data_IF_374008882850
#
_entry.id   IF_374008882850
#
_cell.length_a   1.000
_cell.length_b   1.000
_cell.length_c   1.000
_cell.angle_alpha   90.00
_cell.angle_beta   90.00
_cell.angle_gamma   90.00
#
_symmetry.space_group_name_H-M   'P 1'
#
loop_
_entity.id
_entity.type
_entity.pdbx_description
1 polymer ?
#
# COMPACT_ATOMS: atom_id res chain seq x y z
N UNK A 1 -21.33 -35.98 -22.97
CA UNK A 1 -20.13 -34.76 -22.73
C UNK A 1 -19.34 -34.85 -21.68
N UNK A 2 -18.26 -35.45 -22.40
CA UNK A 2 -17.33 -35.65 -22.17
C UNK A 2 -16.09 -34.35 -21.43
N UNK A 3 -16.49 -33.62 -20.66
CA UNK A 3 -16.20 -32.12 -20.41
C UNK A 3 -15.68 -32.17 -18.75
N UNK A 4 -16.04 -33.37 -17.87
CA UNK A 4 -15.81 -33.48 -16.19
C UNK A 4 -14.71 -34.71 -16.31
N UNK A 5 -14.52 -35.43 -17.13
CA UNK A 5 -13.65 -36.26 -16.73
C UNK A 5 -11.80 -35.73 -16.93
N UNK A 6 -12.24 -34.06 -17.42
CA UNK A 6 -10.44 -33.94 -17.44
C UNK A 6 -10.38 -32.29 -16.53
N UNK A 7 -10.97 -32.94 -15.51
CA UNK A 7 -10.92 -31.86 -14.51
C UNK A 7 -9.95 -32.52 -13.35
N UNK A 8 -8.85 -32.38 -13.34
CA UNK A 8 -8.57 -33.07 -12.04
C UNK A 8 -8.06 -32.15 -10.92
N UNK A 9 -8.23 -33.15 -9.83
CA UNK A 9 -8.27 -32.81 -8.38
C UNK A 9 -6.99 -31.38 -8.17
N UNK A 10 -6.26 -31.77 -9.24
CA UNK A 10 -5.39 -30.86 -9.05
C UNK A 10 -5.38 -29.07 -9.34
N UNK A 11 -6.47 -29.37 -10.39
CA UNK A 11 -7.19 -27.94 -11.10
C UNK A 11 -7.74 -27.29 -9.52
N UNK A 12 -8.55 -27.85 -9.55
CA UNK A 12 -9.25 -27.65 -8.35
C UNK A 12 -8.86 -26.75 -6.90
N UNK A 13 -7.25 -27.79 -6.83
CA UNK A 13 -6.40 -26.91 -5.87
C UNK A 13 -5.73 -25.30 -5.93
N UNK A 14 -5.65 -25.51 -7.87
CA UNK A 14 -4.65 -24.41 -8.31
C UNK A 14 -4.98 -23.15 -8.22
N UNK A 15 -6.52 -23.07 -8.90
CA UNK A 15 -7.46 -22.70 -9.02
C UNK A 15 -7.74 -22.21 -7.41
N UNK A 16 -7.76 -22.51 -6.56
CA UNK A 16 -8.75 -22.46 -5.14
C UNK A 16 -7.13 -21.62 -4.66
N UNK A 17 -6.30 -21.64 -5.07
CA UNK A 17 -4.91 -21.56 -4.43
C UNK A 17 -4.66 -20.00 -5.22
N UNK A 18 -4.86 -19.98 -6.91
CA UNK A 18 -4.67 -18.53 -7.16
C UNK A 18 -5.05 -17.83 -6.96
N UNK A 19 -6.93 -17.88 -6.32
CA UNK A 19 -8.09 -17.33 -6.43
C UNK A 19 -7.59 -16.75 -4.85
N UNK A 20 -7.09 -17.06 -3.96
CA UNK A 20 -6.77 -16.80 -2.58
C UNK A 20 -5.41 -16.14 -2.67
N UNK A 21 -4.33 -16.17 -3.57
CA UNK A 21 -3.11 -15.30 -3.50
C UNK A 21 -4.25 -14.43 -4.33
N UNK A 22 -4.84 -14.27 -5.47
CA UNK A 22 -5.13 -13.39 -5.95
C UNK A 22 -5.86 -11.87 -5.21
N UNK A 23 -6.92 -13.18 -4.34
CA UNK A 23 -8.00 -12.19 -3.42
C UNK A 23 -7.22 -11.18 -2.40
N UNK A 24 -6.45 -12.77 -2.03
CA UNK A 24 -5.12 -11.47 -0.83
C UNK A 24 -4.06 -10.28 -1.54
N UNK A 25 -3.90 -10.40 -2.37
CA UNK A 25 -3.14 -9.29 -3.27
C UNK A 25 -4.20 -7.81 -3.50
N UNK A 26 -5.28 -8.41 -3.86
CA UNK A 26 -6.48 -7.56 -4.38
C UNK A 26 -6.64 -6.59 -3.05
N UNK A 27 -6.94 -7.18 -2.04
CA UNK A 27 -7.12 -6.73 -0.71
C UNK A 27 -5.87 -5.65 0.01
N UNK A 28 -5.07 -6.77 -0.33
CA UNK A 28 -3.96 -6.12 0.18
C UNK A 28 -3.86 -4.06 -0.80
N UNK A 29 -3.80 -4.28 -2.10
CA UNK A 29 -3.81 -2.98 -2.64
C UNK A 29 -5.16 -2.22 -2.77
N UNK A 30 -6.42 -2.52 -2.30
CA UNK A 30 -7.91 -2.20 -2.70
C UNK A 30 -7.80 -0.70 -1.22
N UNK A 31 -6.69 -0.83 -0.24
CA UNK A 31 -6.77 0.26 0.29
C UNK A 31 -6.29 1.50 0.27
N UNK A 32 -5.09 1.68 -0.70
CA UNK A 32 -4.41 2.71 -0.89
C UNK A 32 -4.30 3.15 -2.52
N UNK A 33 -3.60 4.82 -2.12
CA UNK A 33 -3.30 5.74 -3.47
C UNK A 33 -2.82 4.20 -4.53
N UNK A 34 -2.25 3.44 -4.20
CA UNK A 34 -1.36 2.86 -4.97
C UNK A 34 -2.16 2.18 -6.65
N UNK A 35 -3.53 1.81 -6.47
CA UNK A 35 -4.24 1.16 -7.51
C UNK A 35 -4.20 2.30 -8.41
N UNK A 36 -4.83 3.37 -8.25
CA UNK A 36 -4.63 4.86 -9.38
C UNK A 36 -3.17 5.25 -9.63
N UNK A 37 -2.41 5.18 -9.22
CA UNK A 37 -1.01 4.90 -9.47
C UNK A 37 -1.08 4.10 -10.36
N UNK A 38 -1.18 2.31 -10.22
CA UNK A 38 -0.74 1.17 -10.77
C UNK A 38 -1.46 1.75 -12.24
N UNK A 39 -2.73 2.18 -12.60
CA UNK A 39 -3.70 2.23 -13.69
C UNK A 39 -3.29 3.34 -14.11
N UNK A 40 -2.60 4.68 -13.81
CA UNK A 40 -1.79 5.82 -14.71
C UNK A 40 -0.83 5.19 -15.18
N UNK A 41 0.02 4.35 -14.61
CA UNK A 41 1.27 3.63 -15.44
C UNK A 41 0.82 2.49 -16.23
N UNK A 42 -0.18 1.93 -16.06
CA UNK A 42 -0.73 1.15 -17.15
C UNK A 42 -1.32 1.57 -18.42
N UNK A 43 -2.19 2.63 -18.30
CA UNK A 43 -2.38 3.28 -19.39
C UNK A 43 -1.01 3.81 -20.17
N UNK A 44 -0.51 4.76 -19.26
CA UNK A 44 1.28 5.39 -20.09
C UNK A 44 1.64 4.18 -20.68
N UNK A 45 1.88 3.25 -20.66
CA UNK A 45 2.45 1.91 -21.08
C UNK A 45 1.86 1.31 -22.28
N UNK A 46 0.48 1.35 -22.28
CA UNK A 46 -0.36 0.97 -23.39
C UNK A 46 -0.43 2.20 -24.45
N UNK A 47 -0.39 3.40 -23.88
CA UNK A 47 0.13 4.58 -25.09
C UNK A 47 0.86 4.68 -25.66
N UNK A 48 2.33 4.17 -24.75
CA UNK A 48 3.60 4.15 -25.32
C UNK A 48 3.63 3.18 -26.73
N UNK A 49 2.96 1.87 -25.99
CA UNK A 49 2.78 1.14 -27.04
C UNK A 49 2.09 1.24 -28.14
N UNK A 50 0.88 2.07 -28.16
CA UNK A 50 0.63 2.04 -29.18
C UNK A 50 1.10 3.17 -30.48
N UNK A 51 1.44 4.16 -29.40
CA UNK A 51 2.85 5.23 -30.23
C UNK A 51 4.07 4.42 -31.20
N UNK A 52 4.47 3.64 -30.44
CA UNK A 52 5.72 2.85 -31.21
C UNK A 52 5.23 2.27 -32.42
N UNK A 53 3.84 1.35 -32.06
CA UNK A 53 3.09 0.65 -32.78
C UNK A 53 2.83 1.32 -34.24
N UNK A 54 2.38 2.53 -34.20
CA UNK A 54 1.92 3.41 -35.54
C UNK A 54 3.30 4.16 -35.57
N UNK A 55 4.46 3.84 -35.25
CA UNK A 55 5.77 4.27 -35.85
C UNK A 55 5.68 5.76 -35.64
N UNK A 56 5.07 6.51 -34.23
CA UNK A 56 5.06 8.16 -34.20
C UNK A 56 5.94 8.13 -33.08
N UNK A 57 7.64 8.30 -33.44
CA UNK A 57 8.42 8.69 -33.08
C UNK A 57 8.76 9.88 -32.33
N UNK A 58 8.32 10.85 -32.72
CA UNK A 58 7.78 12.45 -31.68
C UNK A 58 7.25 11.84 -30.44
N UNK A 59 5.97 11.41 -30.84
CA UNK A 59 5.13 11.04 -29.60
C UNK A 59 5.54 10.01 -28.93
N UNK A 60 5.99 9.04 -29.16
CA UNK A 60 7.04 8.07 -28.69
C UNK A 60 8.37 8.71 -27.59
N UNK A 61 8.72 9.51 -28.22
CA UNK A 61 10.27 10.31 -27.66
C UNK A 61 9.17 10.72 -26.60
N UNK A 62 8.08 11.75 -27.07
CA UNK A 62 7.34 13.09 -26.07
C UNK A 62 6.69 12.13 -24.63
N UNK A 63 5.97 10.73 -24.66
CA UNK A 63 6.17 9.71 -23.72
C UNK A 63 6.97 9.24 -23.07
N UNK A 64 8.17 9.25 -23.48
CA UNK A 64 9.54 8.65 -22.79
C UNK A 64 9.50 9.75 -21.41
N UNK A 65 9.85 10.66 -22.31
CA UNK A 65 9.66 11.83 -21.39
C UNK A 65 8.75 12.21 -20.33
N UNK A 66 7.35 11.99 -20.98
CA UNK A 66 6.51 11.97 -19.54
C UNK A 66 6.47 10.76 -18.57
N UNK A 67 7.09 9.65 -19.01
CA UNK A 67 7.00 8.82 -17.91
C UNK A 67 8.15 8.59 -17.09
N UNK A 68 9.19 9.57 -17.84
CA UNK A 68 10.69 9.81 -16.89
C UNK A 68 9.89 10.77 -15.81
N UNK A 69 9.42 11.98 -16.16
CA UNK A 69 8.64 12.93 -15.28
C UNK A 69 7.53 12.17 -14.08
N UNK A 70 6.66 11.37 -14.43
CA UNK A 70 5.99 10.64 -13.86
C UNK A 70 6.49 9.48 -12.91
N UNK A 71 7.70 9.04 -13.27
CA UNK A 71 8.42 7.78 -12.69
C UNK A 71 9.07 8.57 -11.57
N UNK A 72 9.60 9.95 -11.60
CA UNK A 72 10.04 10.46 -10.54
C UNK A 72 9.29 11.09 -9.49
N UNK A 73 8.20 11.53 -9.89
CA UNK A 73 7.16 11.79 -8.83
C UNK A 73 6.69 10.92 -8.21
N UNK A 74 6.24 9.38 -8.71
CA UNK A 74 6.14 8.57 -7.83
C UNK A 74 7.40 8.38 -6.96
N UNK A 75 8.50 8.14 -7.19
CA UNK A 75 9.65 7.81 -6.18
C UNK A 75 9.59 8.86 -5.13
N UNK A 76 9.51 10.37 -5.45
CA UNK A 76 9.73 11.49 -4.49
C UNK A 76 8.44 11.23 -3.32
N UNK A 77 7.50 11.07 -4.16
CA UNK A 77 5.80 10.41 -3.47
C UNK A 77 6.37 9.55 -2.24
N UNK A 78 6.29 8.23 -3.18
CA UNK A 78 6.22 7.20 -1.88
C UNK A 78 7.83 6.83 -1.81
N UNK A 79 8.94 7.88 -1.37
CA UNK A 79 9.88 7.73 -0.88
C UNK A 79 9.85 6.97 0.33
N UNK A 80 8.84 7.40 1.07
CA UNK A 80 8.63 6.82 2.84
C UNK A 80 7.76 5.36 2.79
N UNK A 81 7.14 5.03 2.04
CA UNK A 81 6.89 3.63 1.90
C UNK A 81 7.52 2.74 1.36
N UNK A 82 8.45 3.07 0.14
CA UNK A 82 9.78 2.53 -0.30
C UNK A 82 10.51 2.07 1.06
N UNK A 83 10.88 3.08 1.43
CA UNK A 83 11.72 2.83 2.48
C UNK A 83 11.01 1.73 3.46
N UNK A 84 10.00 2.10 3.96
CA UNK A 84 9.32 1.04 4.85
C UNK A 84 9.53 0.17 4.74
N UNK A 85 8.92 -0.53 3.13
CA UNK A 85 8.90 -1.83 2.53
C UNK A 85 10.01 -2.61 2.96
N UNK A 86 11.27 -1.61 2.54
CA UNK A 86 12.73 -1.92 2.33
C UNK A 86 13.40 -2.34 3.33
N UNK A 87 12.61 -1.61 4.90
CA UNK A 87 13.06 -1.92 5.94
C UNK A 87 12.82 -2.53 6.69
N UNK A 88 11.18 -2.95 6.11
CA UNK A 88 10.67 -4.47 6.84
C UNK A 88 11.08 -5.64 7.01
N UNK A 89 12.52 -5.70 7.83
CA UNK A 89 13.12 -7.09 7.46
C UNK A 89 12.44 -8.17 7.86
N UNK A 90 10.91 -8.22 8.03
CA UNK A 90 10.21 -9.67 7.81
C UNK A 90 9.09 -9.43 6.79
N UNK A 91 9.21 -10.09 5.48
CA UNK A 91 8.46 -10.94 4.49
C UNK A 91 7.19 -11.16 5.23
N UNK A 92 7.15 -11.76 6.27
CA UNK A 92 6.29 -12.43 7.02
C UNK A 92 4.70 -11.60 7.72
N UNK A 93 5.59 -10.02 7.80
CA UNK A 93 4.95 -8.84 8.66
C UNK A 93 4.34 -8.17 7.58
N UNK A 94 4.77 -8.76 6.71
CA UNK A 94 3.88 -7.70 5.17
C UNK A 94 2.87 -8.42 4.76
N UNK A 95 2.97 -10.02 4.79
CA UNK A 95 1.93 -10.72 4.17
C UNK A 95 0.82 -11.45 5.19
N UNK A 96 1.44 -11.60 6.37
CA UNK A 96 0.57 -11.78 7.37
C UNK A 96 -0.49 -10.60 8.49
N UNK A 97 -0.20 -9.53 7.92
CA UNK A 97 -0.48 -8.65 9.27
C UNK A 97 -0.76 -8.75 10.80
N UNK A 98 0.34 -8.91 11.62
CA UNK A 98 -0.41 -9.21 12.18
C UNK A 98 -0.63 -7.53 13.17
N UNK A 99 -1.61 -7.56 14.13
CA UNK A 99 -2.40 -6.66 14.90
C UNK A 99 -1.03 -6.38 15.54
N UNK A 100 -0.32 -4.75 15.55
CA UNK A 100 0.02 -4.43 16.42
C UNK A 100 -0.18 -4.22 17.41
N UNK A 101 0.65 -5.35 18.54
CA UNK A 101 0.15 -5.15 19.88
C UNK A 101 -0.21 -3.62 20.53
N UNK A 102 -1.12 -2.97 20.14
CA UNK A 102 -1.04 -1.57 21.18
C UNK A 102 -1.23 -2.52 22.44
N UNK A 103 0.14 -2.09 23.31
CA UNK A 103 -0.61 -2.25 24.15
C UNK A 103 -1.54 -0.87 24.99
N UNK A 104 -2.84 -1.40 25.44
CA UNK A 104 -3.97 -0.98 25.85
C UNK A 104 -3.02 0.10 26.89
N UNK A 105 -2.66 1.17 26.10
CA UNK A 105 -2.82 2.94 27.19
C UNK A 105 -4.17 2.85 27.51
N UNK A 106 -4.26 1.86 28.57
CA UNK A 106 -5.84 1.85 29.11
C UNK A 106 -6.11 3.07 29.35
N UNK A 107 -7.26 4.01 29.35
CA UNK A 107 -7.98 5.03 29.63
C UNK A 107 -7.59 5.82 31.00
N UNK A 108 -7.68 4.80 32.15
CA UNK A 108 -7.66 5.09 33.16
C UNK A 108 -5.53 5.57 33.68
N UNK A 109 -4.77 5.40 32.77
CA UNK A 109 -3.28 6.26 33.00
C UNK A 109 -3.28 7.72 32.63
N UNK A 110 -3.95 7.88 31.20
CA UNK A 110 -4.26 8.94 30.66
C UNK A 110 -4.83 9.78 32.18
N UNK A 111 -6.21 9.30 32.16
CA UNK A 111 -7.07 9.57 33.10
C UNK A 111 -5.95 10.76 34.74
N UNK A 112 -5.64 9.50 35.37
CA UNK A 112 -4.59 9.45 36.51
C UNK A 112 -3.30 10.79 36.11
N UNK A 113 -2.83 10.85 35.28
CA UNK A 113 -2.18 11.47 34.68
C UNK A 113 -2.38 12.98 34.65
N UNK A 114 -3.00 13.16 33.64
CA UNK A 114 -4.29 14.52 33.46
C UNK A 114 -4.42 14.81 35.14
N UNK A 115 -5.23 14.10 35.82
CA UNK A 115 -5.29 14.52 37.30
C UNK A 115 -4.72 14.66 38.21
N UNK A 116 -3.32 13.96 38.05
CA UNK A 116 -2.16 14.51 38.93
C UNK A 116 -1.21 15.81 38.47
N UNK A 117 -1.27 16.42 37.10
CA UNK A 117 -0.84 17.74 36.30
C UNK A 117 -1.83 18.74 36.64
N UNK A 118 -3.44 18.75 36.75
CA UNK A 118 -3.76 19.45 37.34
C UNK A 118 -4.11 20.03 38.80
N UNK A 119 -3.74 18.51 39.39
CA UNK A 119 -3.62 19.25 40.91
C UNK A 119 -2.50 19.87 41.03
N UNK A 120 -0.93 20.47 40.25
CA UNK A 120 -0.08 20.98 40.32
C UNK A 120 -0.24 21.83 39.48
N UNK A 121 -1.27 22.42 38.84
CA UNK A 121 -0.90 23.63 37.97
C UNK A 121 -0.65 23.70 36.40
N UNK A 122 0.23 21.89 36.52
CA UNK A 122 0.98 22.55 34.86
C UNK A 122 0.04 22.40 33.99
N UNK A 123 0.38 23.02 33.31
CA UNK A 123 -0.39 22.76 31.09
C UNK A 123 0.35 21.50 30.93
N UNK A 124 -0.28 20.80 30.19
CA UNK A 124 0.30 19.76 29.48
C UNK A 124 -0.88 19.90 27.96
N UNK A 125 -0.26 18.87 27.09
CA UNK A 125 -0.38 18.66 25.68
C UNK A 125 -1.02 17.72 24.99
N UNK A 126 -1.71 16.55 25.19
CA UNK A 126 -1.21 15.22 25.00
C UNK A 126 -2.28 14.90 23.58
N UNK A 127 -1.24 14.37 22.39
CA UNK A 127 -2.06 14.57 20.96
C UNK A 127 -2.05 12.79 21.39
N UNK A 128 -3.42 12.51 20.90
CA UNK A 128 -3.85 11.12 20.57
C UNK A 128 -3.81 11.30 18.82
N UNK A 129 -2.76 10.04 18.36
CA UNK A 129 -2.86 9.87 17.27
C UNK A 129 -4.67 8.59 17.04
N UNK A 130 -5.09 9.13 16.00
CA UNK A 130 -6.37 8.04 15.95
C UNK A 130 -5.99 7.25 14.73
N UNK A 131 -6.77 7.39 13.57
CA UNK A 131 -6.03 6.74 12.40
C UNK A 131 -4.61 6.91 11.58
N UNK A 132 -4.10 8.49 11.81
CA UNK A 132 -2.88 8.88 11.28
C UNK A 132 -1.83 8.86 11.69
N UNK A 133 -0.81 8.38 10.99
CA UNK A 133 0.76 8.29 11.79
C UNK A 133 0.92 9.62 12.04
N UNK A 134 1.27 10.63 12.74
CA UNK A 134 1.71 11.51 13.24
C UNK A 134 3.28 11.93 12.87
N UNK A 135 3.90 11.23 12.14
CA UNK A 135 5.69 10.76 12.72
C UNK A 135 5.64 11.85 11.78
N UNK A 136 5.49 12.45 10.71
CA UNK A 136 5.64 13.63 9.84
C UNK A 136 5.72 15.11 10.60
N UNK A 137 5.03 15.03 11.69
CA UNK A 137 4.49 16.44 12.53
C UNK A 137 5.74 17.10 13.64
N UNK A 138 6.51 15.93 13.91
CA UNK A 138 7.58 16.38 14.89
C UNK A 138 8.70 15.35 14.61
#
# INVERSE_FOLDING_TARGET
>A
MPFLEFIRWQDVIDILLNSYILFRLYVLFRETYVFRVLTGIALLWIFQRISVFFGLILTSWVMQGITAVVALIIIIVFRNEIRSVLQAKNLRAILWGFPQKSVPTTIQIIVESVKALSKRHIGALIVLPAKENLEDIF
#
